data_IF_295566815292
#
_entry.id   IF_295566815292
#
_cell.length_a   1.000
_cell.length_b   1.000
_cell.length_c   1.000
_cell.angle_alpha   90.00
_cell.angle_beta   90.00
_cell.angle_gamma   90.00
#
_symmetry.space_group_name_H-M   'P 1'
#
loop_
_entity.id
_entity.type
_entity.pdbx_description
1 polymer ?
#
# COMPACT_ATOMS: atom_id res chain seq x y z
N UNK A 1 -11.23 -11.35 0.42
CA UNK A 1 -10.18 -12.03 0.36
C UNK A 1 -9.72 -13.03 1.13
N UNK A 2 -9.27 -14.51 0.64
CA UNK A 2 -9.50 -15.56 1.08
C UNK A 2 -7.97 -15.77 2.34
N UNK A 3 -9.01 -16.04 3.21
CA UNK A 3 -8.03 -16.12 4.43
C UNK A 3 -7.54 -17.24 4.94
N UNK A 4 -6.22 -17.79 5.48
CA UNK A 4 -5.54 -18.66 5.37
C UNK A 4 -6.07 -19.32 6.23
N UNK A 5 -6.64 -20.60 6.33
CA UNK A 5 -7.22 -21.45 7.85
C UNK A 5 -6.03 -22.44 8.00
N UNK A 6 -5.44 -22.50 7.38
CA UNK A 6 -4.15 -23.86 8.22
C UNK A 6 -3.74 -23.33 9.72
N UNK A 7 -2.75 -23.99 9.93
CA UNK A 7 -2.28 -24.18 11.52
C UNK A 7 -1.12 -23.34 11.21
N UNK A 8 -0.64 -23.08 10.01
CA UNK A 8 1.33 -22.75 10.13
C UNK A 8 0.42 -21.29 8.84
N UNK A 9 0.98 -20.15 9.06
CA UNK A 9 1.11 -19.09 8.41
C UNK A 9 2.01 -18.55 7.81
N UNK A 10 1.68 -18.26 7.09
CA UNK A 10 3.30 -18.39 5.67
C UNK A 10 3.00 -16.70 5.43
N UNK A 11 4.21 -15.96 5.05
CA UNK A 11 4.04 -14.59 4.29
C UNK A 11 5.13 -14.96 3.57
N UNK A 12 5.25 -14.41 2.16
CA UNK A 12 5.99 -14.81 1.02
C UNK A 12 4.62 -15.14 -0.31
N UNK A 13 5.74 -15.35 -1.45
CA UNK A 13 4.81 -16.12 -2.81
C UNK A 13 5.76 -17.37 -2.73
N UNK A 14 4.74 -18.25 -2.69
CA UNK A 14 4.89 -19.84 -3.27
C UNK A 14 4.29 -20.22 -4.38
N UNK A 15 4.91 -20.19 -5.57
CA UNK A 15 4.39 -20.35 -7.11
C UNK A 15 3.43 -18.97 -7.14
N UNK A 16 2.04 -19.29 -7.42
CA UNK A 16 1.24 -18.70 -8.24
C UNK A 16 0.46 -18.46 -6.86
N UNK A 17 0.68 -18.27 -5.68
CA UNK A 17 -0.07 -17.59 -4.61
C UNK A 17 0.72 -17.00 -3.52
N UNK A 18 0.37 -15.50 -3.32
CA UNK A 18 0.64 -14.63 -2.74
C UNK A 18 0.00 -14.26 -1.03
N UNK A 19 1.21 -14.44 -0.05
CA UNK A 19 0.49 -14.80 1.43
C UNK A 19 1.29 -13.94 1.85
N UNK A 20 0.31 -12.86 2.75
CA UNK A 20 0.53 -11.65 2.97
C UNK A 20 -0.50 -11.16 4.47
N UNK A 21 0.44 -10.22 5.66
CA UNK A 21 -0.24 -10.18 6.61
C UNK A 21 -0.71 -8.83 6.46
N UNK A 22 -2.16 -8.82 6.78
CA UNK A 22 -3.18 -7.47 6.82
C UNK A 22 -3.55 -7.29 8.34
N UNK A 23 -3.55 -6.42 9.07
CA UNK A 23 -4.17 -5.96 10.44
C UNK A 23 -4.19 -7.23 11.06
N UNK A 24 -3.13 -7.76 11.25
CA UNK A 24 -2.91 -9.08 12.34
C UNK A 24 -4.17 -10.20 11.51
N UNK A 25 -4.53 -10.58 10.58
CA UNK A 25 -5.13 -11.22 9.59
C UNK A 25 -4.47 -11.75 8.11
N UNK A 26 -4.59 -13.26 8.18
CA UNK A 26 -3.18 -13.70 7.40
C UNK A 26 -4.39 -14.32 5.87
N UNK A 27 -3.99 -13.48 4.80
CA UNK A 27 -4.38 -13.54 3.65
C UNK A 27 -3.71 -14.24 2.55
N UNK A 28 -4.45 -15.13 1.33
CA UNK A 28 -3.66 -15.96 0.10
C UNK A 28 -4.69 -15.07 -0.48
N UNK A 29 -3.57 -14.85 -1.71
CA UNK A 29 -4.36 -14.48 -3.33
C UNK A 29 -3.58 -15.04 -4.19
N UNK A 30 -4.09 -15.09 -5.15
CA UNK A 30 -3.26 -15.57 -6.64
C UNK A 30 -2.98 -14.23 -7.40
N UNK A 31 -1.62 -15.13 -7.47
CA UNK A 31 -0.31 -13.98 -8.00
C UNK A 31 -1.73 -13.13 -9.56
N UNK A 32 -1.67 -12.52 -9.83
CA UNK A 32 -1.91 -11.57 -11.20
C UNK A 32 -1.24 -11.92 -12.35
N UNK A 33 -1.85 -12.04 -13.25
CA UNK A 33 -0.90 -12.01 -14.43
C UNK A 33 -0.31 -10.32 -15.08
N UNK A 34 -0.27 -10.14 -13.97
CA UNK A 34 0.58 -8.41 -14.29
C UNK A 34 2.03 -8.53 -13.63
N UNK A 35 3.01 -9.00 -14.55
CA UNK A 35 4.36 -8.59 -14.29
C UNK A 35 5.03 -7.50 -14.58
N UNK A 36 6.16 -7.50 -13.80
CA UNK A 36 7.07 -6.47 -14.00
C UNK A 36 7.50 -5.96 -15.16
N UNK A 37 8.04 -7.08 -16.14
CA UNK A 37 8.42 -6.63 -17.50
C UNK A 37 6.79 -5.97 -18.60
N UNK A 38 5.64 -6.78 -18.10
CA UNK A 38 4.67 -6.28 -18.71
C UNK A 38 4.08 -4.51 -18.53
N UNK A 39 4.48 -4.32 -17.36
CA UNK A 39 4.20 -3.04 -16.78
C UNK A 39 5.40 -1.88 -17.43
N UNK A 40 6.62 -2.30 -17.64
CA UNK A 40 7.88 -1.78 -18.55
C UNK A 40 7.71 -1.56 -19.61
N UNK A 41 7.41 -3.05 -20.05
CA UNK A 41 7.73 -3.18 -21.51
C UNK A 41 6.12 -2.45 -22.39
N UNK A 42 5.12 -2.65 -21.96
CA UNK A 42 3.57 -2.99 -23.04
C UNK A 42 3.26 -1.38 -23.37
N UNK A 43 2.84 -1.15 -23.97
CA UNK A 43 2.03 0.22 -24.36
C UNK A 43 0.82 0.74 -23.52
N UNK A 44 0.09 -0.55 -23.38
CA UNK A 44 -0.95 -0.47 -22.72
C UNK A 44 -1.06 0.19 -21.42
N UNK A 45 0.23 0.61 -20.82
CA UNK A 45 0.59 0.73 -19.29
C UNK A 45 1.56 2.08 -19.89
N UNK A 46 2.06 2.75 -21.02
CA UNK A 46 2.39 3.81 -20.92
C UNK A 46 2.12 5.07 -20.27
N UNK A 47 0.96 5.78 -20.46
CA UNK A 47 0.25 6.24 -19.54
C UNK A 47 0.60 6.36 -17.97
N UNK A 48 0.13 4.94 -17.22
CA UNK A 48 0.35 5.01 -16.16
C UNK A 48 2.14 5.27 -15.52
N UNK A 49 3.05 4.66 -16.67
CA UNK A 49 4.60 4.94 -16.24
C UNK A 49 4.89 6.62 -16.22
N UNK A 50 4.06 7.28 -17.14
CA UNK A 50 4.44 8.94 -17.30
C UNK A 50 3.85 9.30 -16.08
N UNK A 51 2.50 9.12 -15.52
CA UNK A 51 1.54 8.94 -14.44
C UNK A 51 2.87 8.93 -12.81
N UNK A 52 3.07 7.67 -12.96
CA UNK A 52 4.34 7.60 -11.80
C UNK A 52 5.59 8.02 -11.81
N UNK A 53 6.13 8.57 -12.81
CA UNK A 53 7.30 9.55 -13.20
C UNK A 53 6.44 11.03 -12.60
N UNK A 54 5.84 11.60 -12.93
CA UNK A 54 5.46 12.63 -12.57
C UNK A 54 5.04 12.87 -10.93
N UNK A 55 4.08 11.69 -10.39
CA UNK A 55 3.70 11.87 -8.97
C UNK A 55 5.10 11.44 -7.76
N UNK A 56 6.34 10.69 -8.84
CA UNK A 56 7.78 10.84 -8.10
C UNK A 56 8.11 12.02 -7.77
N UNK A 57 7.94 13.15 -8.50
CA UNK A 57 8.81 14.28 -8.84
C UNK A 57 7.66 15.28 -8.09
N UNK A 58 6.45 15.38 -8.28
CA UNK A 58 5.36 15.72 -7.36
C UNK A 58 5.76 15.46 -5.42
N UNK A 59 5.73 14.21 -5.21
CA UNK A 59 6.20 13.82 -3.99
C UNK A 59 7.54 14.07 -3.40
N UNK A 60 8.35 14.14 -4.01
CA UNK A 60 9.67 14.73 -3.62
C UNK A 60 9.41 15.94 -3.33
N UNK A 61 8.78 16.98 -3.90
CA UNK A 61 8.48 18.62 -3.74
C UNK A 61 7.64 18.78 -2.81
N UNK A 62 6.31 18.02 -2.58
CA UNK A 62 5.59 18.03 -1.35
C UNK A 62 6.71 17.34 0.29
N UNK A 63 7.51 16.72 0.06
CA UNK A 63 7.96 15.89 1.24
C UNK A 63 8.72 16.71 1.57
N UNK A 64 9.79 18.04 0.77
CA UNK A 64 10.19 19.08 1.54
C UNK A 64 9.57 19.74 2.42
N UNK A 65 8.61 20.70 1.25
CA UNK A 65 7.68 21.43 1.80
C UNK A 65 6.86 20.75 3.58
N UNK A 66 6.32 19.43 3.53
CA UNK A 66 5.73 18.73 4.30
C UNK A 66 6.49 19.48 5.99
N UNK A 67 7.99 18.99 5.33
CA UNK A 67 8.85 19.08 6.58
C UNK A 67 9.23 20.36 6.97
N UNK A 68 8.71 21.88 6.03
CA UNK A 68 8.84 22.88 6.92
C UNK A 68 7.64 23.11 7.62
N UNK A 69 6.96 22.33 7.88
CA UNK A 69 5.90 22.30 8.58
C UNK A 69 6.06 22.55 10.24
N UNK A 70 5.35 22.93 11.08
CA UNK A 70 5.58 22.85 12.38
C UNK A 70 5.11 20.91 13.14
N UNK A 71 5.56 20.69 13.77
CA UNK A 71 4.91 19.45 14.35
C UNK A 71 3.77 19.38 14.84
N UNK A 72 3.24 20.56 15.15
CA UNK A 72 1.92 20.86 15.94
C UNK A 72 0.90 21.05 14.90
N UNK A 73 1.22 21.46 13.64
CA UNK A 73 0.56 21.65 12.69
C UNK A 73 0.52 20.42 11.72
N UNK A 74 1.54 19.32 12.09
CA UNK A 74 1.54 18.58 10.97
C UNK A 74 0.06 17.28 11.59
N UNK A 75 0.12 17.66 13.20
CA UNK A 75 -1.28 17.23 13.42
C UNK A 75 -2.46 17.19 12.52
N UNK A 76 -2.97 15.71 12.51
CA UNK A 76 -4.40 16.02 11.54
C UNK A 76 -5.48 15.91 12.92
N UNK A 77 -5.48 17.21 13.49
CA UNK A 77 -6.60 16.97 14.72
C UNK A 77 -7.77 17.24 13.89
N UNK A 78 -8.24 15.41 13.77
CA UNK A 78 -9.43 15.06 13.01
C UNK A 78 -10.56 15.18 14.48
N UNK A 79 -11.27 15.96 14.90
CA UNK A 79 -12.44 15.80 16.39
C UNK A 79 -13.01 15.01 16.38
N UNK A 80 -13.19 13.97 15.71
CA UNK A 80 -13.86 12.79 15.14
C UNK A 80 -13.41 11.20 15.38
N UNK A 81 -12.06 10.98 15.55
CA UNK A 81 -11.50 9.66 15.40
C UNK A 81 -10.35 9.69 16.43
N UNK A 82 -11.11 8.90 17.75
CA UNK A 82 -10.53 8.67 18.81
C UNK A 82 -11.83 8.71 19.69
N UNK A 83 -12.84 8.45 20.40
CA UNK A 83 -13.62 8.04 21.58
C UNK A 83 -14.59 7.01 21.50
N UNK A 84 -14.50 5.71 20.49
CA UNK A 84 -15.66 5.01 20.32
C UNK A 84 -15.32 3.65 19.78
N UNK A 85 -13.76 3.03 20.32
CA UNK A 85 -13.02 1.40 20.08
C UNK A 85 -12.33 1.48 21.16
N UNK A 86 -12.57 1.17 22.30
CA UNK A 86 -11.53 0.95 23.50
C UNK A 86 -11.89 1.22 24.81
N UNK A 87 -12.70 0.40 24.98
CA UNK A 87 -13.61 0.66 26.24
C UNK A 87 -14.58 -0.45 26.08
N UNK A 88 -14.74 -1.71 26.82
CA UNK A 88 -16.45 -2.85 26.44
C UNK A 88 -16.03 -3.97 25.81
#
# INVERSE_FOLDING_TARGET
MPKQCGPIRITGTIDNVCFYKMDGVYYARMKSSLTRKRVLKNAAFRLTRAHAATLGEASKIASRVYRLISKVQRKHNHPGKCILWGEV
#
